data_IF_247648525173
#
_entry.id   IF_247648525173
#
_cell.length_a   1.000
_cell.length_b   1.000
_cell.length_c   1.000
_cell.angle_alpha   90.00
_cell.angle_beta   90.00
_cell.angle_gamma   90.00
#
_symmetry.space_group_name_H-M   'P 1'
#
loop_
_entity.id
_entity.type
_entity.pdbx_description
1 polymer ?
#
# COMPACT_ATOMS: atom_id res chain seq x y z
N UNK A 1 -4.91 29.45 -3.93
CA UNK A 1 -3.74 30.32 -3.52
C UNK A 1 -2.88 30.94 -2.45
N UNK A 2 -2.12 30.97 -1.59
CA UNK A 2 -1.90 31.19 -0.17
C UNK A 2 -1.76 32.69 -0.20
N UNK A 3 -1.28 33.32 0.73
CA UNK A 3 -1.02 34.76 0.33
C UNK A 3 0.10 35.19 0.02
N UNK A 4 1.15 34.23 0.14
CA UNK A 4 2.60 34.29 -0.14
C UNK A 4 2.17 33.98 -1.79
N UNK A 5 1.71 33.64 -2.73
CA UNK A 5 1.48 33.37 -4.22
C UNK A 5 0.85 34.81 -4.83
N UNK A 6 -0.08 34.95 -4.13
CA UNK A 6 -0.62 36.62 -3.99
C UNK A 6 0.14 37.68 -3.81
N UNK A 7 0.83 37.30 -2.79
CA UNK A 7 2.44 38.75 -3.24
C UNK A 7 3.48 38.57 -4.01
N UNK A 8 3.69 37.33 -4.42
CA UNK A 8 4.16 37.23 -5.70
C UNK A 8 4.12 37.33 -6.63
N UNK A 9 2.83 36.88 -7.23
CA UNK A 9 2.25 37.77 -8.56
C UNK A 9 1.87 38.81 -8.79
N UNK A 10 1.53 39.32 -7.62
CA UNK A 10 1.37 41.04 -7.28
C UNK A 10 2.46 42.02 -7.52
N UNK A 11 4.00 41.07 -7.06
CA UNK A 11 5.61 41.86 -7.48
C UNK A 11 5.36 41.60 -8.76
N UNK A 12 5.54 40.33 -9.45
CA UNK A 12 5.88 39.99 -11.02
C UNK A 12 5.15 41.16 -11.99
N UNK A 13 3.47 41.44 -11.97
CA UNK A 13 2.85 42.33 -12.39
C UNK A 13 3.52 43.43 -12.20
N UNK A 14 3.51 43.96 -11.00
CA UNK A 14 4.18 45.06 -10.69
C UNK A 14 5.46 45.89 -11.48
N UNK A 15 6.48 44.68 -11.80
CA UNK A 15 7.67 44.45 -12.44
C UNK A 15 7.37 44.66 -13.90
N UNK A 16 6.22 44.18 -14.53
CA UNK A 16 5.86 44.33 -15.63
C UNK A 16 5.16 45.84 -16.18
N UNK A 17 3.97 46.07 -15.26
CA UNK A 17 4.04 47.95 -14.95
C UNK A 17 4.90 48.67 -15.17
N UNK A 18 5.97 48.81 -14.00
CA UNK A 18 7.28 49.38 -13.70
C UNK A 18 8.16 49.76 -14.92
N UNK A 19 8.19 48.51 -15.43
CA UNK A 19 8.95 48.92 -16.88
C UNK A 19 8.59 49.09 -17.99
N UNK A 20 7.04 48.96 -17.86
CA UNK A 20 6.36 49.87 -19.02
C UNK A 20 6.19 51.17 -18.60
N UNK A 21 5.73 52.05 -17.60
CA UNK A 21 6.19 53.47 -16.92
C UNK A 21 7.39 53.69 -17.19
N UNK A 22 8.70 53.46 -17.05
CA UNK A 22 10.28 53.86 -17.48
C UNK A 22 10.09 53.94 -18.96
N UNK A 23 9.47 53.22 -19.64
CA UNK A 23 9.66 53.13 -21.23
C UNK A 23 8.54 54.49 -21.67
N UNK A 24 7.43 55.03 -20.61
CA UNK A 24 7.00 55.87 -21.17
C UNK A 24 7.35 57.19 -20.59
N UNK A 25 7.89 57.12 -19.45
CA UNK A 25 9.09 58.77 -19.04
C UNK A 25 10.22 58.31 -20.00
N UNK A 26 10.45 57.60 -20.81
CA UNK A 26 12.08 57.85 -21.34
C UNK A 26 11.50 58.25 -22.62
N UNK A 27 9.92 58.23 -23.49
CA UNK A 27 9.52 58.83 -24.61
C UNK A 27 9.75 60.25 -25.03
N UNK A 28 10.44 60.92 -25.99
CA UNK A 28 10.37 62.11 -26.68
C UNK A 28 9.44 62.51 -27.57
N UNK A 29 8.14 61.60 -27.95
CA UNK A 29 7.37 62.23 -28.80
C UNK A 29 5.86 61.28 -28.01
N UNK A 30 4.88 62.01 -28.87
CA UNK A 30 3.30 61.87 -28.04
C UNK A 30 2.96 60.46 -28.63
N UNK A 31 3.20 60.02 -30.15
CA UNK A 31 3.03 58.52 -30.18
C UNK A 31 3.62 57.78 -29.71
N UNK A 32 5.13 57.76 -29.37
CA UNK A 32 5.79 57.27 -28.54
C UNK A 32 5.43 57.01 -26.54
N UNK A 33 4.80 57.79 -26.52
CA UNK A 33 4.16 57.37 -25.17
C UNK A 33 2.45 56.76 -25.42
N UNK A 34 2.23 57.38 -26.20
CA UNK A 34 0.86 56.43 -26.29
C UNK A 34 0.81 54.77 -26.95
N UNK A 35 1.84 54.72 -27.67
CA UNK A 35 2.55 53.14 -28.23
C UNK A 35 2.77 52.49 -26.75
N UNK A 36 3.70 53.32 -25.99
CA UNK A 36 4.04 52.77 -24.25
C UNK A 36 3.06 52.01 -23.74
N UNK A 37 2.06 53.42 -23.42
CA UNK A 37 0.73 53.02 -22.79
C UNK A 37 0.02 51.81 -23.32
N UNK A 38 -0.08 51.83 -24.03
CA UNK A 38 -0.76 50.54 -25.00
C UNK A 38 -0.36 49.19 -24.68
N UNK A 39 0.95 49.11 -25.08
CA UNK A 39 2.35 48.10 -25.24
C UNK A 39 2.15 47.65 -23.63
N UNK A 40 2.53 48.25 -22.89
CA UNK A 40 2.37 48.13 -21.20
C UNK A 40 0.89 47.50 -20.71
N UNK A 41 0.02 47.95 -20.59
CA UNK A 41 -1.14 47.47 -20.56
C UNK A 41 -1.51 46.23 -20.86
N UNK A 42 -1.18 46.18 -22.59
CA UNK A 42 -1.69 44.29 -22.67
C UNK A 42 -0.36 43.82 -22.62
N UNK A 43 0.71 43.89 -21.90
CA UNK A 43 1.62 42.75 -21.46
C UNK A 43 1.18 42.71 -20.29
N UNK A 44 0.86 43.45 -19.42
CA UNK A 44 0.53 43.12 -17.76
C UNK A 44 -0.80 42.66 -18.17
N UNK A 45 -1.78 42.74 -18.69
CA UNK A 45 -2.95 42.03 -19.08
C UNK A 45 -2.86 40.45 -19.22
N UNK A 46 -1.84 40.54 -20.75
CA UNK A 46 -1.40 39.08 -21.24
C UNK A 46 -0.95 38.17 -19.95
N UNK A 47 0.25 39.07 -19.54
CA UNK A 47 1.29 38.00 -18.42
C UNK A 47 -0.12 37.22 -16.84
N UNK A 48 -1.12 38.61 -16.74
CA UNK A 48 -1.88 37.30 -15.41
C UNK A 48 -2.94 36.87 -16.17
N UNK A 49 -3.47 37.21 -17.92
CA UNK A 49 -3.99 35.41 -17.95
C UNK A 49 -3.67 34.41 -18.28
N UNK A 50 -2.28 34.62 -18.64
CA UNK A 50 -1.04 33.52 -18.81
C UNK A 50 -1.10 32.88 -17.87
N UNK A 51 -0.51 33.30 -16.46
CA UNK A 51 -0.44 32.95 -15.26
C UNK A 51 -1.75 32.08 -14.92
N UNK A 52 -2.59 32.49 -14.48
CA UNK A 52 -3.85 32.15 -14.36
C UNK A 52 -4.30 30.72 -15.39
N UNK A 53 -4.42 30.82 -16.69
CA UNK A 53 -3.88 29.92 -17.38
C UNK A 53 -3.01 28.25 -17.18
N UNK A 54 -1.60 28.66 -16.70
CA UNK A 54 -0.54 27.94 -16.51
C UNK A 54 -1.29 27.47 -14.87
N UNK A 55 -1.95 28.14 -14.24
CA UNK A 55 -1.97 27.87 -12.48
C UNK A 55 -3.43 26.44 -13.20
N UNK A 56 -4.13 26.70 -13.70
CA UNK A 56 -5.03 25.73 -13.62
C UNK A 56 -4.63 24.67 -14.75
N UNK A 57 -4.04 24.30 -15.64
CA UNK A 57 -3.28 23.64 -16.13
C UNK A 57 -2.47 22.60 -15.36
N UNK A 58 -1.85 23.15 -14.61
CA UNK A 58 -1.08 22.59 -13.69
C UNK A 58 -1.83 22.04 -12.48
N UNK A 59 -2.78 22.65 -11.85
CA UNK A 59 -3.68 22.11 -10.53
C UNK A 59 -4.56 21.10 -11.77
N UNK A 60 -4.77 21.12 -12.34
CA UNK A 60 -5.50 19.98 -13.30
C UNK A 60 -4.86 18.32 -13.56
N UNK A 61 -3.14 19.15 -14.03
CA UNK A 61 -3.05 17.49 -14.17
C UNK A 61 -2.23 17.11 -12.79
N UNK A 62 -1.76 17.94 -12.21
CA UNK A 62 -1.45 17.04 -11.24
C UNK A 62 -2.42 16.59 -9.98
N UNK A 63 -3.55 16.69 -10.18
CA UNK A 63 -4.80 16.09 -9.62
C UNK A 63 -5.17 14.72 -9.97
N UNK A 64 -5.10 14.86 -11.54
CA UNK A 64 -5.42 13.54 -12.42
C UNK A 64 -4.32 12.66 -12.21
N UNK A 65 -2.76 12.94 -12.26
CA UNK A 65 -1.66 12.20 -11.30
C UNK A 65 -1.54 11.87 -9.83
N UNK A 66 -2.36 12.18 -9.19
CA UNK A 66 -2.76 11.89 -7.80
C UNK A 66 -3.71 10.90 -7.85
N UNK A 67 -4.78 11.64 -8.78
CA UNK A 67 -5.49 10.16 -8.70
C UNK A 67 -5.40 8.61 -9.03
N UNK A 68 -4.75 8.75 -10.92
CA UNK A 68 -3.87 7.44 -10.73
C UNK A 68 -2.84 7.15 -10.04
N UNK A 69 -2.28 7.68 -8.90
CA UNK A 69 -1.21 7.01 -7.72
C UNK A 69 -2.13 6.43 -6.96
N UNK A 70 -3.48 6.80 -6.47
CA UNK A 70 -4.01 6.52 -5.31
C UNK A 70 -4.54 5.65 -5.66
N UNK A 71 -5.53 5.38 -7.29
CA UNK A 71 -6.23 4.20 -7.27
C UNK A 71 -5.62 3.15 -7.77
N UNK A 72 -4.41 2.94 -8.00
CA UNK A 72 -3.16 1.96 -8.28
C UNK A 72 -3.00 1.48 -6.66
N UNK A 73 -3.79 0.05 -7.00
CA UNK A 73 -4.07 -1.09 -5.48
C UNK A 73 -2.97 -1.79 -5.62
N UNK A 74 -2.18 -1.78 -6.63
CA UNK A 74 -1.17 -2.75 -6.77
C UNK A 74 0.34 -2.49 -6.54
N UNK A 75 0.08 -1.17 -6.11
CA UNK A 75 1.30 -0.17 -5.13
C UNK A 75 1.03 -0.42 -3.96
N UNK A 76 2.30 -0.83 -2.93
CA UNK A 76 2.40 -0.35 -1.66
C UNK A 76 2.33 0.95 -1.19
N UNK A 77 1.50 1.06 0.05
CA UNK A 77 1.69 2.89 0.87
C UNK A 77 3.12 3.65 1.04
N UNK A 78 3.90 2.62 0.97
CA UNK A 78 5.27 3.16 1.11
C UNK A 78 5.85 4.01 -0.39
N UNK A 79 5.06 2.96 -1.59
CA UNK A 79 5.38 3.34 -2.90
C UNK A 79 4.49 4.70 -3.46
N UNK A 80 2.94 5.01 -2.81
CA UNK A 80 2.60 5.37 -2.60
C UNK A 80 2.90 6.74 -2.49
N UNK A 81 2.91 6.78 -0.98
CA UNK A 81 3.67 8.41 -0.75
C UNK A 81 4.55 8.81 -0.88
N UNK A 82 6.22 7.90 -1.69
CA UNK A 82 7.02 7.90 -2.06
C UNK A 82 7.05 8.79 -3.52
N UNK A 83 5.60 8.20 -4.39
CA UNK A 83 5.82 8.78 -5.57
C UNK A 83 4.88 10.24 -5.32
N UNK A 84 4.14 10.10 -4.71
CA UNK A 84 3.11 11.65 -4.11
C UNK A 84 3.96 12.79 -3.45
N UNK A 85 5.07 12.21 -3.03
CA UNK A 85 5.57 13.32 -2.18
C UNK A 85 6.90 13.88 -3.56
N UNK A 86 7.03 13.19 -3.67
CA UNK A 86 8.25 13.60 -5.56
C UNK A 86 7.26 14.52 -6.33
N UNK A 87 6.06 14.02 -6.51
CA UNK A 87 4.98 14.73 -7.17
C UNK A 87 4.37 16.08 -6.71
N UNK A 88 4.21 16.28 -5.54
CA UNK A 88 3.92 17.21 -4.46
C UNK A 88 5.15 18.12 -4.47
N UNK A 89 6.38 18.05 -4.52
CA UNK A 89 7.50 18.48 -4.43
C UNK A 89 7.61 19.60 -6.31
N UNK A 90 7.45 18.66 -7.01
CA UNK A 90 7.78 19.23 -8.28
C UNK A 90 6.60 20.20 -8.79
N UNK A 91 5.09 20.02 -8.51
CA UNK A 91 3.94 20.80 -8.55
C UNK A 91 4.32 21.84 -7.25
N UNK A 92 4.59 21.84 -6.65
CA UNK A 92 4.97 23.14 -5.98
C UNK A 92 6.15 23.94 -6.60
N UNK A 93 6.84 23.11 -6.94
CA UNK A 93 8.07 24.37 -7.39
C UNK A 93 7.62 24.99 -9.03
N UNK A 94 7.00 23.92 -9.92
CA UNK A 94 6.38 24.49 -11.26
C UNK A 94 5.26 26.01 -10.30
N UNK A 95 4.43 25.93 -9.60
CA UNK A 95 3.88 26.81 -9.07
C UNK A 95 4.19 27.83 -8.46
N UNK A 96 5.68 27.68 -7.68
CA UNK A 96 6.21 29.17 -7.54
C UNK A 96 7.00 29.58 -8.92
N UNK A 97 7.65 28.92 -10.18
CA UNK A 97 7.77 29.40 -11.11
C UNK A 97 6.33 30.33 -11.57
N UNK A 98 5.32 29.85 -11.55
CA UNK A 98 4.39 30.77 -12.20
C UNK A 98 3.44 31.87 -11.65
N UNK A 99 3.92 31.39 -10.37
CA UNK A 99 3.41 33.04 -8.86
C UNK A 99 4.84 34.19 -9.77
N UNK A 100 6.30 33.62 -9.86
CA UNK A 100 7.49 34.27 -9.50
C UNK A 100 7.32 34.84 -11.24
N UNK A 101 7.37 34.08 -12.38
CA UNK A 101 7.71 34.53 -13.58
C UNK A 101 7.34 36.36 -14.26
N UNK A 102 8.24 37.04 -14.91
CA UNK A 102 7.97 38.74 -14.98
C UNK A 102 7.40 38.53 -16.22
N UNK A 103 7.26 37.82 -16.98
CA UNK A 103 6.67 37.78 -18.43
C UNK A 103 6.87 36.40 -19.13
N UNK A 104 5.97 36.46 -19.89
CA UNK A 104 5.96 35.22 -20.71
C UNK A 104 6.79 34.38 -21.33
N UNK A 105 7.78 34.64 -22.23
CA UNK A 105 8.88 34.26 -22.18
C UNK A 105 9.92 33.15 -21.19
N UNK A 106 10.00 34.18 -20.07
CA UNK A 106 10.69 33.27 -18.73
C UNK A 106 9.54 32.31 -18.12
N UNK A 107 8.45 32.13 -18.21
CA UNK A 107 7.39 31.24 -18.07
C UNK A 107 7.71 30.20 -18.95
N UNK A 108 7.48 30.28 -20.28
CA UNK A 108 7.26 29.10 -21.49
C UNK A 108 8.81 28.42 -21.37
N UNK A 109 10.05 28.93 -20.60
CA UNK A 109 11.37 28.72 -20.94
C UNK A 109 11.95 27.93 -19.63
N UNK A 110 10.75 28.20 -18.50
CA UNK A 110 11.28 27.84 -16.88
C UNK A 110 11.66 25.82 -16.68
N UNK A 111 12.59 25.52 -15.97
CA UNK A 111 12.79 24.26 -16.07
C UNK A 111 12.06 23.76 -15.40
N UNK A 112 11.44 24.48 -14.34
CA UNK A 112 10.19 24.08 -13.51
C UNK A 112 9.43 23.39 -13.88
N UNK A 113 8.87 23.78 -15.09
CA UNK A 113 7.74 22.66 -15.88
C UNK A 113 8.37 21.56 -16.51
N UNK A 114 9.45 21.44 -16.84
CA UNK A 114 9.94 20.18 -17.08
C UNK A 114 9.97 19.28 -15.82
N UNK A 115 10.28 19.98 -14.58
CA UNK A 115 10.56 18.93 -13.74
C UNK A 115 9.29 18.45 -13.46
N UNK A 116 8.47 19.22 -13.41
CA UNK A 116 6.96 18.72 -12.97
C UNK A 116 6.41 17.57 -14.08
N UNK A 117 6.77 17.94 -15.38
CA UNK A 117 6.13 16.88 -16.77
C UNK A 117 7.29 15.50 -16.55
N UNK A 118 8.33 15.99 -15.93
CA UNK A 118 8.84 14.78 -15.78
C UNK A 118 9.05 13.49 -14.11
N UNK A 119 8.32 14.57 -13.43
CA UNK A 119 8.10 14.09 -11.79
C UNK A 119 6.34 12.90 -12.09
N UNK A 120 5.69 13.87 -12.92
CA UNK A 120 4.38 13.41 -13.41
C UNK A 120 4.82 12.08 -13.93
N UNK A 121 5.24 11.86 -15.54
CA UNK A 121 5.41 10.99 -15.81
C UNK A 121 6.25 9.33 -14.91
N UNK A 122 6.90 10.07 -14.13
CA UNK A 122 7.88 9.09 -13.30
C UNK A 122 7.17 8.67 -12.08
N UNK A 123 6.19 9.31 -11.13
CA UNK A 123 4.80 9.41 -10.38
C UNK A 123 3.99 8.45 -10.94
N UNK A 124 3.55 8.44 -12.26
CA UNK A 124 2.64 8.05 -13.14
C UNK A 124 2.92 6.33 -13.85
N UNK A 125 4.12 5.99 -13.78
CA UNK A 125 4.88 4.57 -14.46
C UNK A 125 4.74 3.86 -13.60
N UNK A 126 3.70 3.08 -13.86
CA UNK A 126 3.77 1.06 -13.21
C UNK A 126 3.70 0.46 -14.09
N UNK A 127 4.95 0.53 -15.06
CA UNK A 127 5.21 -0.64 -15.77
C UNK A 127 6.39 -1.58 -14.78
N UNK A 128 6.80 -1.09 -14.04
CA UNK A 128 7.42 -1.69 -13.25
C UNK A 128 7.03 -2.54 -12.00
N UNK A 129 5.25 -2.50 -11.82
CA UNK A 129 4.64 -2.57 -11.13
C UNK A 129 4.13 -4.03 -10.84
N UNK A 130 4.27 -4.92 -10.58
CA UNK A 130 3.58 -6.15 -10.69
C UNK A 130 1.89 -5.98 -10.70
N UNK A 131 1.14 -6.70 -11.13
CA UNK A 131 -0.16 -6.28 -10.91
C UNK A 131 -1.25 -7.01 -9.91
N UNK A 132 -2.23 -6.71 -9.38
CA UNK A 132 -2.31 -7.15 -7.99
C UNK A 132 -3.14 -9.06 -7.91
N UNK A 133 -3.72 -8.95 -8.85
CA UNK A 133 -3.78 -10.32 -9.09
C UNK A 133 -2.69 -11.30 -8.98
N UNK A 134 -1.50 -10.81 -9.72
CA UNK A 134 -0.04 -11.98 -9.62
C UNK A 134 0.44 -11.74 -8.48
N UNK A 135 0.54 -10.66 -7.71
CA UNK A 135 0.62 -10.21 -6.35
C UNK A 135 -0.06 -11.26 -5.74
N UNK A 136 -1.01 -11.95 -5.80
CA UNK A 136 -1.84 -12.85 -5.42
C UNK A 136 -1.51 -14.12 -5.73
N UNK A 137 -1.67 -14.50 -6.86
CA UNK A 137 -0.79 -15.91 -7.33
C UNK A 137 0.44 -15.49 -7.21
N UNK A 138 1.48 -15.13 -6.57
CA UNK A 138 2.34 -15.61 -5.97
C UNK A 138 2.27 -15.69 -4.55
N UNK A 139 1.75 -14.65 -3.78
CA UNK A 139 1.69 -14.85 -2.57
C UNK A 139 0.63 -16.37 -2.26
N UNK A 140 -0.18 -16.77 -2.83
CA UNK A 140 -0.47 -18.25 -2.89
C UNK A 140 -0.12 -19.28 -3.14
N UNK A 141 1.19 -19.10 -3.73
CA UNK A 141 1.99 -20.24 -4.16
C UNK A 141 3.10 -20.32 -3.25
N UNK A 142 3.70 -19.56 -2.36
CA UNK A 142 4.23 -19.28 -1.01
C UNK A 142 3.56 -19.99 0.42
N UNK A 143 2.46 -19.51 0.20
CA UNK A 143 1.49 -20.43 1.30
C UNK A 143 1.32 -22.13 0.83
N UNK A 144 1.23 -21.92 -0.44
CA UNK A 144 1.19 -23.74 -0.67
C UNK A 144 2.46 -24.52 -0.71
N UNK A 145 3.59 -23.89 -0.75
CA UNK A 145 5.00 -23.96 -0.87
C UNK A 145 5.39 -24.50 0.82
N UNK A 146 5.00 -23.41 1.72
CA UNK A 146 5.29 -23.33 2.81
C UNK A 146 4.11 -24.03 3.68
N UNK A 147 3.32 -24.63 3.00
CA UNK A 147 2.05 -25.76 3.86
C UNK A 147 2.84 -27.55 3.64
N UNK A 148 3.66 -27.61 2.18
CA UNK A 148 4.01 -28.92 2.04
C UNK A 148 5.01 -28.96 2.91
N UNK A 149 6.13 -28.13 2.62
CA UNK A 149 7.22 -28.45 3.98
C UNK A 149 6.94 -28.69 5.37
N UNK A 150 5.95 -27.93 5.51
CA UNK A 150 5.48 -28.33 7.17
C UNK A 150 4.69 -29.58 7.28
N UNK A 151 4.37 -29.86 5.98
CA UNK A 151 3.45 -31.93 5.71
C UNK A 151 4.51 -32.75 5.82
N UNK A 152 5.60 -32.28 5.56
CA UNK A 152 6.64 -32.80 5.11
C UNK A 152 7.66 -33.47 6.30
N UNK A 153 8.10 -32.06 7.12
CA UNK A 153 8.29 -32.58 8.54
C UNK A 153 7.13 -33.10 9.43
N UNK A 154 6.02 -33.30 9.35
CA UNK A 154 5.43 -34.13 10.30
C UNK A 154 5.20 -35.60 9.62
N UNK A 155 5.24 -35.63 8.24
CA UNK A 155 5.63 -37.06 8.01
C UNK A 155 6.71 -37.68 8.05
N UNK A 156 8.26 -36.99 8.42
CA UNK A 156 9.77 -37.29 8.98
C UNK A 156 9.50 -37.59 10.37
N UNK A 157 9.04 -37.11 11.17
CA UNK A 157 8.61 -36.84 12.72
C UNK A 157 8.36 -38.92 13.39
N UNK A 158 9.50 -39.26 13.83
CA UNK A 158 8.95 -40.86 13.62
C UNK A 158 8.62 -40.87 15.18
N UNK A 159 8.44 -39.89 16.06
CA UNK A 159 7.67 -39.41 17.55
C UNK A 159 5.92 -39.83 17.27
N UNK A 160 5.67 -39.23 16.01
CA UNK A 160 3.99 -39.21 15.95
C UNK A 160 3.65 -40.34 15.50
N UNK A 161 2.70 -40.56 16.30
CA UNK A 161 1.58 -42.11 15.50
C UNK A 161 0.73 -41.31 14.30
N UNK A 162 0.38 -42.15 13.10
CA UNK A 162 -0.62 -42.22 12.67
C UNK A 162 -1.86 -41.28 12.23
N UNK A 163 -2.57 -41.30 13.28
CA UNK A 163 -3.28 -40.50 14.13
C UNK A 163 -2.95 -39.04 14.05
N UNK A 164 -2.13 -38.58 14.57
CA UNK A 164 -1.28 -37.38 15.49
C UNK A 164 -0.56 -36.84 13.91
N UNK A 165 -0.23 -37.54 12.83
CA UNK A 165 0.15 -36.71 11.50
C UNK A 165 -0.94 -36.48 11.17
N UNK A 166 -1.61 -37.52 11.05
CA UNK A 166 -3.10 -36.76 10.01
C UNK A 166 -3.84 -35.61 10.83
N UNK A 167 -4.15 -35.28 11.89
CA UNK A 167 -4.46 -34.53 12.32
C UNK A 167 -3.80 -33.52 12.13
N UNK A 168 -2.41 -33.23 12.44
CA UNK A 168 -1.69 -32.46 12.00
C UNK A 168 -1.98 -31.85 10.55
N UNK A 169 -1.56 -32.78 9.57
CA UNK A 169 -1.66 -32.97 8.29
C UNK A 169 -3.27 -31.59 8.11
N UNK A 170 -4.08 -32.43 8.17
CA UNK A 170 -5.15 -31.82 8.04
C UNK A 170 -5.26 -30.64 8.71
N UNK A 171 -4.75 -29.93 10.04
CA UNK A 171 -4.35 -28.33 10.53
C UNK A 171 -3.77 -27.55 9.58
N UNK A 172 -2.67 -28.15 9.26
CA UNK A 172 -1.75 -27.26 7.76
C UNK A 172 -2.91 -26.88 6.67
N UNK A 173 -3.78 -28.00 6.32
CA UNK A 173 -4.27 -28.46 5.12
C UNK A 173 -5.41 -27.00 5.29
N UNK A 174 -6.18 -27.15 6.38
CA UNK A 174 -7.12 -25.80 6.61
C UNK A 174 -6.71 -24.53 6.73
N UNK A 175 -5.55 -24.28 7.67
CA UNK A 175 -4.88 -23.21 7.66
C UNK A 175 -4.32 -22.57 6.50
N UNK A 176 -3.91 -23.51 5.41
CA UNK A 176 -3.46 -22.82 4.12
C UNK A 176 -4.68 -22.41 3.20
N UNK A 177 -5.27 -23.20 3.18
CA UNK A 177 -6.65 -23.30 2.85
C UNK A 177 -7.56 -22.07 3.37
N UNK A 178 -7.60 -21.64 4.43
CA UNK A 178 -7.73 -19.95 4.63
C UNK A 178 -7.29 -18.64 4.45
N UNK A 179 -6.05 -19.14 4.78
CA UNK A 179 -4.69 -17.72 4.39
C UNK A 179 -5.12 -17.83 2.80
N UNK A 180 -5.02 -18.76 1.90
CA UNK A 180 -5.58 -18.19 0.29
C UNK A 180 -6.79 -18.33 -0.13
N UNK A 181 -8.14 -17.93 0.92
CA UNK A 181 -9.02 -16.90 0.84
C UNK A 181 -8.87 -16.07 1.83
N UNK A 182 -8.09 -15.73 2.45
CA UNK A 182 -7.77 -14.00 3.27
C UNK A 182 -7.00 -13.61 2.20
N UNK A 183 -6.08 -14.05 1.31
CA UNK A 183 -5.13 -13.40 0.18
C UNK A 183 -6.55 -13.06 -1.16
N UNK A 184 -7.39 -14.03 -0.86
CA UNK A 184 -8.62 -13.59 -2.43
C UNK A 184 -9.23 -12.31 -2.16
N UNK A 185 -9.53 -12.17 -0.74
CA UNK A 185 -10.42 -10.97 -0.17
C UNK A 185 -9.69 -9.85 -0.30
N UNK A 186 -8.54 -9.38 -0.10
CA UNK A 186 -7.13 -8.76 0.11
C UNK A 186 -7.54 -7.41 -0.78
N UNK A 187 -7.71 -6.38 -0.95
CA UNK A 187 -8.23 -5.48 -1.97
C UNK A 187 -6.68 -4.37 -2.18
N UNK A 188 -5.51 -4.70 -1.83
CA UNK A 188 -4.45 -4.10 -1.96
C UNK A 188 -3.14 -4.76 -1.63
N UNK A 189 -1.95 -4.43 -2.17
CA UNK A 189 -0.55 -5.00 -2.06
C UNK A 189 -0.03 -5.09 -0.40
N UNK A 190 -0.59 -4.02 0.64
CA UNK A 190 -0.32 -4.29 1.85
C UNK A 190 -0.83 -5.49 2.74
N UNK A 191 -2.52 -5.63 2.27
CA UNK A 191 -3.49 -6.30 2.27
C UNK A 191 -3.24 -8.10 1.87
N UNK A 192 -2.42 -7.63 1.01
CA UNK A 192 -1.78 -9.17 0.65
C UNK A 192 -0.88 -9.65 1.76
N UNK A 193 0.02 -8.61 1.98
CA UNK A 193 1.50 -8.81 2.26
C UNK A 193 1.01 -9.28 3.85
N UNK A 194 -0.26 -8.35 4.61
CA UNK A 194 -0.81 -8.39 5.72
C UNK A 194 -1.29 -10.01 5.94
N UNK A 195 -1.95 -10.11 4.91
CA UNK A 195 -3.01 -12.20 4.85
C UNK A 195 -1.88 -13.33 4.98
N UNK A 196 -0.32 -12.80 3.88
CA UNK A 196 0.64 -14.03 3.74
C UNK A 196 1.20 -13.95 5.26
N UNK A 197 1.86 -12.97 6.05
CA UNK A 197 2.11 -13.02 7.48
C UNK A 197 1.11 -13.34 8.15
N UNK A 198 0.11 -13.62 8.30
CA UNK A 198 -1.04 -13.94 9.25
C UNK A 198 -1.25 -15.21 8.53
N UNK A 199 -0.33 -15.64 7.32
CA UNK A 199 -0.42 -17.26 6.73
C UNK A 199 0.42 -17.93 7.69
N UNK A 200 1.61 -17.32 7.83
CA UNK A 200 3.00 -18.06 8.34
C UNK A 200 2.83 -18.44 9.69
N UNK A 201 2.22 -17.28 10.39
CA UNK A 201 2.11 -17.65 12.01
C UNK A 201 0.77 -18.94 12.04
N UNK A 202 -0.28 -18.82 11.42
CA UNK A 202 -1.05 -19.64 11.45
C UNK A 202 -0.68 -21.02 11.10
N UNK A 203 -0.51 -21.20 10.19
CA UNK A 203 0.66 -23.03 9.75
C UNK A 203 1.91 -23.25 10.55
N UNK A 204 2.31 -22.51 11.24
CA UNK A 204 3.57 -22.41 12.11
C UNK A 204 2.16 -23.10 13.91
N UNK A 205 1.65 -22.29 13.78
CA UNK A 205 0.65 -22.36 14.75
C UNK A 205 -0.39 -24.08 15.06
N UNK A 206 -0.79 -24.40 13.55
CA UNK A 206 -0.98 -25.59 13.19
C UNK A 206 -0.30 -27.07 13.56
N UNK A 207 1.22 -26.63 13.20
CA UNK A 207 1.97 -27.65 13.75
C UNK A 207 2.37 -27.65 14.84
N UNK A 208 2.37 -26.69 15.80
CA UNK A 208 2.22 -26.57 17.17
C UNK A 208 0.83 -27.79 17.65
N UNK A 209 -0.29 -27.38 17.11
CA UNK A 209 -1.09 -27.92 18.11
C UNK A 209 -1.40 -29.59 18.02
N UNK A 210 -1.56 -30.00 19.35
CA UNK A 210 -1.22 -31.17 20.09
C UNK A 210 -2.78 -31.93 19.97
N UNK A 211 -3.82 -31.32 20.31
CA UNK A 211 -5.17 -31.28 20.77
C UNK A 211 -5.60 -32.33 19.98
N UNK A 212 -5.68 -34.07 19.90
CA UNK A 212 -5.93 -35.08 19.19
C UNK A 212 -6.68 -35.58 20.73
N UNK A 213 -7.89 -36.04 20.42
CA UNK A 213 -8.49 -36.84 21.87
C UNK A 213 -7.89 -38.26 21.22
N UNK A 214 -7.51 -38.58 22.31
CA UNK A 214 -7.39 -40.14 22.38
C UNK A 214 -8.51 -41.40 21.53
N UNK A 215 -8.10 -41.67 20.41
CA UNK A 215 -8.97 -42.86 20.27
C UNK A 215 -9.21 -43.21 20.83
N UNK A 216 -10.76 -43.47 21.31
CA UNK A 216 -11.37 -44.14 22.43
C UNK A 216 -11.55 -45.52 21.67
N UNK A 217 -10.68 -46.16 22.70
CA UNK A 217 -10.72 -48.10 22.06
C UNK A 217 -12.30 -48.18 22.60
N UNK A 218 -12.33 -48.99 21.87
CA UNK A 218 -13.84 -50.15 21.95
C UNK A 218 -13.18 -50.93 22.91
N UNK A 219 -13.64 -50.70 24.24
CA UNK A 219 -13.96 -51.62 25.57
C UNK A 219 -14.04 -53.09 25.07
N UNK A 220 -13.15 -53.86 24.60
CA UNK A 220 -13.15 -55.15 24.65
C UNK A 220 -12.75 -56.09 25.56
N UNK A 221 -14.13 -56.46 26.40
CA UNK A 221 -14.10 -57.15 27.00
C UNK A 221 -15.88 -56.93 28.04
N UNK A 222 -17.04 -58.23 28.39
CA UNK A 222 -16.41 -59.50 28.86
C UNK A 222 -16.87 -60.66 28.15
N UNK A 223 -16.49 -61.79 28.31
CA UNK A 223 -18.17 -62.73 28.38
C UNK A 223 -18.97 -63.01 29.34
N UNK A 224 -20.28 -62.72 28.96
CA UNK A 224 -21.41 -62.78 29.97
C UNK A 224 -22.37 -64.37 29.15
N UNK A 225 -22.77 -64.87 30.83
CA UNK A 225 -23.82 -66.03 29.99
C UNK A 225 -25.06 -65.79 30.17
N UNK A 226 -26.04 -66.45 29.28
CA UNK A 226 -26.87 -65.99 29.27
C UNK A 226 -28.27 -65.95 30.09
N UNK A 227 -28.88 -64.97 30.67
CA UNK A 227 -30.38 -64.77 31.85
C UNK A 227 -31.04 -64.01 30.81
N UNK A 228 -32.74 -64.28 31.36
CA UNK A 228 -33.14 -63.70 30.89
C UNK A 228 -33.87 -62.51 30.42
N UNK A 229 -34.78 -62.14 29.50
CA UNK A 229 -35.01 -60.21 28.81
C UNK A 229 -35.71 -59.92 30.44
N UNK A 230 -35.48 -58.63 30.83
CA UNK A 230 -36.38 -57.88 31.43
C UNK A 230 -37.50 -56.88 30.37
N UNK A 231 -38.61 -56.26 30.19
CA UNK A 231 -38.90 -55.13 29.57
C UNK A 231 -39.07 -54.29 30.23
N UNK A 232 -38.29 -52.92 29.60
CA UNK A 232 -38.93 -51.44 30.57
C UNK A 232 -37.92 -50.26 29.39
N UNK A 233 -38.51 -49.53 28.99
CA UNK A 233 -38.32 -48.09 28.31
C UNK A 233 -37.19 -47.51 28.33
N UNK A 234 -36.73 -47.38 27.17
CA UNK A 234 -36.81 -45.97 26.40
C UNK A 234 -36.98 -44.40 27.00
N UNK A 235 -36.33 -43.65 26.54
CA UNK A 235 -34.93 -43.21 25.98
C UNK A 235 -34.45 -42.00 27.08
N UNK A 236 -33.37 -40.92 26.51
CA UNK A 236 -33.18 -40.65 25.02
C UNK A 236 -31.85 -39.79 25.71
N UNK A 237 -30.93 -39.41 25.20
CA UNK A 237 -29.21 -38.28 24.59
C UNK A 237 -28.87 -38.26 25.78
N UNK A 238 -27.78 -37.56 25.41
CA UNK A 238 -26.72 -37.40 26.04
C UNK A 238 -25.57 -35.50 26.26
N UNK A 239 -25.39 -35.70 26.51
CA UNK A 239 -24.78 -34.20 26.92
C UNK A 239 -23.52 -33.83 27.52
N UNK A 240 -22.27 -34.02 27.67
CA UNK A 240 -21.02 -33.88 28.31
C UNK A 240 -19.87 -33.05 27.71
N UNK A 241 -19.91 -31.59 28.00
CA UNK A 241 -19.05 -30.36 27.26
C UNK A 241 -18.17 -29.75 28.89
N UNK A 242 -16.75 -30.74 28.87
CA UNK A 242 -16.53 -30.24 30.22
C UNK A 242 -15.07 -29.51 29.61
N UNK A 243 -14.73 -28.18 31.02
CA UNK A 243 -13.96 -27.19 30.73
C UNK A 243 -12.53 -27.36 30.68
N UNK A 244 -11.89 -26.83 29.88
CA UNK A 244 -10.92 -25.77 30.31
C UNK A 244 -9.98 -26.54 31.09
N UNK A 245 -8.31 -27.02 30.51
CA UNK A 245 -7.18 -26.69 31.52
C UNK A 245 -6.14 -26.09 31.11
N UNK A 246 -5.26 -25.29 31.52
CA UNK A 246 -4.01 -24.68 31.45
C UNK A 246 -3.15 -25.44 32.36
N UNK A 247 -1.72 -25.33 31.16
CA UNK A 247 -0.25 -25.88 31.43
C UNK A 247 0.67 -25.17 30.68
N UNK A 248 1.13 -24.45 31.97
CA UNK A 248 2.76 -23.58 30.68
C UNK A 248 4.10 -24.79 30.66
N UNK A 249 4.84 -24.30 30.16
CA UNK A 249 6.27 -23.86 30.59
C UNK A 249 7.28 -23.42 29.17
N UNK A 250 7.78 -22.27 29.99
CA UNK A 250 9.37 -22.56 28.88
C UNK A 250 9.99 -22.43 28.03
N UNK A 251 9.90 -21.28 26.93
CA UNK A 251 10.90 -20.45 26.72
C UNK A 251 12.84 -20.81 25.96
N UNK A 252 12.91 -20.65 25.19
CA UNK A 252 14.54 -20.40 24.73
C UNK A 252 14.37 -19.16 23.72
N UNK A 253 15.61 -18.56 24.27
CA UNK A 253 15.97 -17.42 23.44
C UNK A 253 17.05 -17.35 22.94
N UNK A 254 17.69 -16.78 21.99
CA UNK A 254 19.18 -16.64 21.47
C UNK A 254 18.90 -15.76 20.35
N UNK A 255 19.70 -14.67 20.89
CA UNK A 255 19.76 -13.55 20.04
C UNK A 255 21.33 -14.07 19.30
N UNK A 256 21.55 -13.09 18.04
CA UNK A 256 22.43 -13.61 17.17
C UNK A 256 22.99 -12.18 17.40
N UNK A 257 24.30 -11.86 17.66
CA UNK A 257 24.34 -10.64 17.77
C UNK A 257 25.56 -10.05 16.56
N UNK A 258 24.78 -9.00 15.48
CA UNK A 258 25.57 -7.88 14.78
C UNK A 258 26.79 -8.21 14.82
N UNK A 259 27.81 -8.60 14.12
CA UNK A 259 29.33 -8.31 13.88
C UNK A 259 29.49 -6.84 12.83
N UNK A 260 29.73 -5.62 13.02
CA UNK A 260 30.53 -4.63 12.27
C UNK A 260 32.05 -5.22 12.44
N UNK A 261 32.31 -5.31 10.87
CA UNK A 261 33.78 -5.51 11.06
C UNK A 261 34.47 -4.14 9.96
N UNK A 262 34.80 -3.72 10.77
CA UNK A 262 35.95 -2.41 10.50
C UNK A 262 37.32 -2.99 9.68
N UNK A 263 37.76 -2.54 8.62
CA UNK A 263 39.14 -1.82 7.74
C UNK A 263 39.11 -0.95 7.27
#
# INVERSE_FOLDING_TARGET
>A
MSAADKAAQKQALQKQADAANSAIDSATQADDITTGKTTGIKKVSDLEAAKETDRKNLDDEYQKALEQINDNHALTDAERAARKAALDKAYAAAKDAINQGTDISSMETNVNYKNFDSAKAAATDFSNITPLDQQKAAAKAEIDEKAQALIDEVNADSSLTPAQKQAKIAAIEKAAAEAKADIDKAQSADEIKTALNLAEDKTVEAMKNTNVPAPTLPETGDSETPVLPNTGERDSESAFEIAMLLIMLTGFSLAVTKQRKND
#
